data_IF_576076736427
#
_entry.id   IF_576076736427
#
_cell.length_a   1.000
_cell.length_b   1.000
_cell.length_c   1.000
_cell.angle_alpha   90.00
_cell.angle_beta   90.00
_cell.angle_gamma   90.00
#
_symmetry.space_group_name_H-M   'P 1'
#
loop_
_entity.id
_entity.type
_entity.pdbx_description
1 polymer ?
#
# COMPACT_ATOMS: atom_id res chain seq x y z
N UNK A 1 125.80 -19.58 -70.77
CA UNK A 1 124.52 -19.77 -69.69
C UNK A 1 123.42 -20.34 -70.63
N UNK A 2 122.92 -21.13 -70.82
CA UNK A 2 121.29 -21.19 -71.60
C UNK A 2 120.39 -21.51 -70.80
N UNK A 3 119.54 -20.50 -71.19
CA UNK A 3 118.14 -20.54 -70.41
C UNK A 3 117.29 -21.69 -70.13
N UNK A 4 116.42 -22.26 -69.12
CA UNK A 4 116.21 -23.13 -69.37
C UNK A 4 114.26 -22.53 -69.75
N UNK A 5 113.15 -23.69 -69.93
CA UNK A 5 112.00 -23.12 -70.19
C UNK A 5 111.54 -23.24 -68.54
N UNK A 6 110.66 -22.33 -68.14
CA UNK A 6 109.60 -22.39 -67.06
C UNK A 6 109.21 -23.22 -67.55
N UNK A 7 108.14 -23.99 -67.09
CA UNK A 7 107.34 -24.88 -67.32
C UNK A 7 105.95 -24.47 -66.15
N UNK A 8 105.00 -23.75 -66.44
CA UNK A 8 104.44 -23.74 -65.40
C UNK A 8 103.48 -25.10 -64.50
N UNK A 9 103.78 -25.19 -63.42
CA UNK A 9 102.94 -25.94 -62.16
C UNK A 9 101.83 -26.32 -62.50
N UNK A 10 101.32 -27.75 -63.03
CA UNK A 10 99.99 -27.80 -63.52
C UNK A 10 98.87 -27.56 -61.99
N UNK A 11 97.85 -26.33 -62.07
CA UNK A 11 97.12 -26.48 -60.77
C UNK A 11 96.35 -27.39 -60.68
N UNK A 12 96.37 -28.03 -59.49
CA UNK A 12 95.35 -28.95 -58.63
C UNK A 12 93.60 -28.67 -59.16
N UNK A 13 92.89 -29.09 -59.54
CA UNK A 13 91.43 -28.55 -59.79
C UNK A 13 90.89 -29.57 -58.72
N UNK A 14 90.19 -28.63 -57.71
CA UNK A 14 89.09 -28.86 -56.37
C UNK A 14 88.14 -29.42 -57.45
N UNK A 15 87.59 -30.71 -57.21
CA UNK A 15 86.57 -31.27 -57.16
C UNK A 15 85.24 -30.68 -56.60
N UNK A 16 84.10 -30.61 -57.28
CA UNK A 16 82.88 -29.49 -56.95
C UNK A 16 82.17 -30.68 -55.87
N UNK A 17 82.52 -29.94 -54.24
CA UNK A 17 81.79 -31.24 -53.33
C UNK A 17 80.29 -31.07 -53.45
N UNK A 18 79.47 -32.47 -53.51
CA UNK A 18 78.25 -32.72 -53.23
C UNK A 18 78.13 -32.80 -52.27
N UNK A 19 77.08 -31.67 -52.03
CA UNK A 19 76.40 -32.40 -50.40
C UNK A 19 75.56 -33.70 -50.23
N UNK A 20 75.72 -34.36 -49.41
CA UNK A 20 75.02 -36.09 -48.98
C UNK A 20 73.46 -35.18 -48.90
N UNK A 21 71.92 -35.69 -49.84
CA UNK A 21 71.51 -35.30 -49.57
C UNK A 21 70.39 -36.07 -47.58
N UNK A 22 70.48 -35.18 -46.91
CA UNK A 22 69.91 -35.69 -45.62
C UNK A 22 68.23 -34.60 -45.57
N UNK A 23 67.92 -35.94 -45.06
CA UNK A 23 66.06 -35.31 -44.73
C UNK A 23 66.54 -34.44 -43.31
N UNK A 24 66.19 -33.17 -43.07
CA UNK A 24 66.39 -32.78 -41.91
C UNK A 24 64.66 -32.90 -40.96
N UNK A 25 64.72 -33.31 -39.48
CA UNK A 25 63.30 -33.31 -39.60
C UNK A 25 63.08 -31.81 -39.30
N UNK A 26 62.08 -30.79 -39.66
CA UNK A 26 61.69 -30.08 -38.95
C UNK A 26 60.91 -29.24 -37.76
N UNK A 27 60.23 -30.77 -37.23
CA UNK A 27 60.13 -30.68 -35.92
C UNK A 27 60.57 -29.89 -35.05
N UNK A 28 59.82 -28.53 -34.32
CA UNK A 28 60.15 -27.77 -33.10
C UNK A 28 59.84 -29.43 -32.39
N UNK A 29 60.19 -29.21 -30.75
CA UNK A 29 59.63 -29.56 -29.28
C UNK A 29 58.20 -28.98 -29.06
N UNK A 30 58.03 -27.67 -29.33
CA UNK A 30 56.91 -27.11 -29.01
C UNK A 30 55.78 -27.54 -29.69
N UNK A 31 55.99 -28.35 -30.95
CA UNK A 31 54.97 -29.04 -32.07
C UNK A 31 54.59 -30.12 -31.54
N UNK A 32 55.53 -30.85 -30.98
CA UNK A 32 55.44 -32.18 -30.71
C UNK A 32 54.51 -32.32 -29.12
N UNK A 33 54.73 -31.23 -28.13
CA UNK A 33 54.69 -31.70 -27.05
C UNK A 33 53.49 -30.88 -26.90
N UNK A 34 53.03 -29.82 -26.87
CA UNK A 34 51.90 -28.46 -26.91
C UNK A 34 50.80 -29.09 -27.86
N UNK A 35 50.04 -30.39 -27.53
CA UNK A 35 48.70 -29.99 -28.48
C UNK A 35 47.24 -29.72 -27.98
N UNK A 36 46.82 -30.00 -28.58
CA UNK A 36 45.37 -29.34 -28.30
C UNK A 36 44.33 -30.75 -27.53
N UNK A 37 44.16 -30.86 -26.31
CA UNK A 37 43.57 -31.80 -25.49
C UNK A 37 42.23 -31.44 -25.36
N UNK A 38 41.31 -31.98 -25.92
CA UNK A 38 40.01 -32.52 -25.12
C UNK A 38 39.41 -32.71 -23.87
N UNK A 39 39.76 -31.25 -23.50
CA UNK A 39 38.76 -31.38 -22.10
C UNK A 39 37.07 -31.61 -21.48
N UNK A 40 37.01 -32.87 -20.78
CA UNK A 40 35.43 -32.79 -20.57
C UNK A 40 35.21 -31.50 -19.71
N UNK A 41 33.81 -31.41 -19.68
CA UNK A 41 33.20 -30.32 -19.05
C UNK A 41 33.60 -31.43 -17.06
N UNK A 42 33.45 -30.67 -16.06
CA UNK A 42 33.82 -31.27 -14.77
C UNK A 42 31.92 -31.51 -14.30
N UNK A 43 31.94 -32.50 -13.74
CA UNK A 43 30.56 -33.01 -13.55
C UNK A 43 30.74 -32.41 -12.20
N UNK A 44 29.65 -31.31 -11.96
CA UNK A 44 29.40 -30.70 -10.41
C UNK A 44 28.53 -32.00 -9.99
N UNK A 45 29.08 -32.64 -8.85
CA UNK A 45 28.70 -32.90 -7.59
C UNK A 45 27.60 -32.46 -6.69
N UNK A 46 26.77 -31.88 -7.36
CA UNK A 46 26.11 -30.91 -5.94
C UNK A 46 25.00 -32.29 -5.13
N UNK A 47 25.06 -31.96 -4.37
CA UNK A 47 24.04 -32.64 -3.64
C UNK A 47 22.09 -32.55 -4.26
N UNK A 48 21.60 -33.87 -4.10
CA UNK A 48 19.54 -33.43 -4.83
C UNK A 48 19.05 -32.62 -4.03
N UNK A 49 18.58 -31.37 -4.24
CA UNK A 49 17.83 -30.42 -4.12
C UNK A 49 17.08 -30.61 -3.38
N UNK A 50 16.62 -31.14 -2.51
CA UNK A 50 15.33 -31.58 -0.97
C UNK A 50 14.85 -30.38 -1.19
N UNK A 51 13.56 -30.45 -2.10
CA UNK A 51 12.14 -29.78 -1.73
C UNK A 51 11.69 -29.63 -0.68
N UNK A 52 11.45 -28.41 0.15
CA UNK A 52 10.97 -28.53 1.14
C UNK A 52 9.67 -28.64 1.20
N UNK A 53 8.76 -30.13 1.62
CA UNK A 53 7.67 -30.55 1.35
C UNK A 53 7.10 -29.51 2.88
N UNK A 54 6.60 -28.44 2.23
CA UNK A 54 5.59 -27.74 3.36
C UNK A 54 4.16 -28.47 3.46
N UNK A 55 4.58 -29.45 4.39
CA UNK A 55 3.33 -30.28 4.69
C UNK A 55 3.15 -30.29 6.23
N UNK A 56 2.61 -29.19 6.54
CA UNK A 56 1.65 -29.56 8.07
C UNK A 56 1.11 -28.12 7.81
N UNK A 57 -0.64 -28.52 8.29
CA UNK A 57 -1.79 -27.61 8.24
C UNK A 57 -1.13 -27.01 10.11
N UNK A 58 -1.15 -25.74 10.12
CA UNK A 58 -1.13 -25.18 11.26
C UNK A 58 -2.48 -25.03 12.24
N UNK A 59 -3.15 -25.93 12.35
CA UNK A 59 -4.43 -25.72 13.04
C UNK A 59 -4.26 -24.77 14.24
N UNK A 60 -3.94 -23.55 14.62
CA UNK A 60 -4.23 -23.00 15.59
C UNK A 60 -5.22 -22.16 15.32
N UNK A 61 -6.07 -22.15 16.16
CA UNK A 61 -7.43 -21.04 16.41
C UNK A 61 -6.46 -20.25 17.27
N UNK A 62 -6.59 -18.72 16.94
CA UNK A 62 -6.20 -17.40 17.81
C UNK A 62 -7.53 -17.44 18.73
N UNK A 63 -6.44 -17.28 19.89
CA UNK A 63 -6.93 -17.07 21.79
C UNK A 63 -8.56 -15.93 21.18
N UNK A 64 -8.59 -15.07 20.60
CA UNK A 64 -9.40 -14.20 20.58
C UNK A 64 -10.46 -14.55 19.88
N UNK A 65 -10.60 -15.57 19.18
CA UNK A 65 -12.07 -16.66 18.32
C UNK A 65 -12.20 -17.38 19.49
N UNK A 66 -11.61 -18.15 20.39
CA UNK A 66 -12.03 -18.69 21.51
C UNK A 66 -12.76 -17.97 22.81
N UNK A 67 -12.10 -16.64 22.75
CA UNK A 67 -12.26 -16.00 24.28
C UNK A 67 -13.70 -14.99 23.60
N UNK A 68 -13.44 -14.22 22.53
CA UNK A 68 -14.92 -13.47 21.94
C UNK A 68 -15.49 -14.17 21.63
N UNK A 69 -16.49 -14.86 22.10
CA UNK A 69 -17.58 -15.75 21.41
C UNK A 69 -19.07 -14.71 21.69
N UNK A 70 -19.82 -14.86 20.90
CA UNK A 70 -21.18 -14.21 20.65
C UNK A 70 -21.89 -15.06 21.80
N UNK A 71 -22.24 -14.59 23.04
CA UNK A 71 -23.12 -15.55 24.26
C UNK A 71 -24.43 -14.90 23.75
N UNK A 72 -25.43 -16.28 24.26
CA UNK A 72 -26.53 -15.84 23.93
C UNK A 72 -27.59 -14.93 25.00
N UNK A 73 -27.73 -14.21 25.03
CA UNK A 73 -28.18 -13.13 25.84
C UNK A 73 -29.73 -13.29 26.56
N UNK A 74 -29.45 -13.82 27.46
CA UNK A 74 -31.18 -14.41 28.05
C UNK A 74 -31.92 -12.48 27.96
N UNK A 75 -33.31 -12.47 26.33
CA UNK A 75 -34.17 -11.33 26.69
C UNK A 75 -34.80 -11.00 27.87
N UNK A 76 -34.81 -10.13 28.59
CA UNK A 76 -34.98 -9.83 29.91
C UNK A 76 -36.35 -9.34 29.28
N UNK A 77 -37.34 -9.94 30.28
CA UNK A 77 -38.18 -9.76 30.14
C UNK A 77 -38.60 -8.47 30.11
N UNK A 78 -39.87 -7.34 29.65
CA UNK A 78 -39.80 -6.04 29.55
C UNK A 78 -40.68 -5.94 31.27
N UNK A 79 -40.16 -5.36 31.94
CA UNK A 79 -40.48 -4.81 32.90
C UNK A 79 -41.53 -3.65 32.95
N UNK A 80 -42.24 -3.49 32.25
CA UNK A 80 -43.25 -2.65 31.42
C UNK A 80 -44.60 -3.46 32.87
N UNK A 81 -44.53 -2.51 34.26
CA UNK A 81 -45.77 -2.25 35.24
C UNK A 81 -46.42 -1.59 34.34
N UNK A 82 -47.80 -2.16 33.88
CA UNK A 82 -48.51 -1.58 33.53
C UNK A 82 -49.36 -0.41 33.76
N UNK A 83 -48.29 0.61 33.32
CA UNK A 83 -48.67 2.27 33.66
C UNK A 83 -49.47 2.44 32.56
N UNK A 84 -51.03 2.49 33.05
CA UNK A 84 -52.01 2.98 31.82
C UNK A 84 -52.25 4.83 32.19
N UNK A 85 -51.40 5.35 30.53
CA UNK A 85 -52.11 6.38 30.72
C UNK A 85 -53.37 6.55 31.43
N UNK A 86 -53.11 7.84 32.29
CA UNK A 86 -54.50 7.86 32.43
C UNK A 86 -54.42 9.93 32.33
N UNK A 87 -55.74 10.15 31.40
CA UNK A 87 -55.56 11.55 30.71
C UNK A 87 -56.40 11.95 31.98
N UNK A 88 -56.05 13.69 31.85
CA UNK A 88 -57.29 14.13 32.97
C UNK A 88 -58.61 14.61 32.61
N UNK A 89 -59.28 14.45 33.91
CA UNK A 89 -60.88 14.41 33.42
C UNK A 89 -61.18 15.78 33.45
N UNK A 90 -60.34 16.81 33.98
CA UNK A 90 -61.03 18.34 33.30
C UNK A 90 -60.43 19.25 32.33
N UNK A 91 -60.97 19.78 31.17
CA UNK A 91 -60.62 20.66 30.49
C UNK A 91 -59.50 21.87 30.83
N UNK A 92 -58.32 22.42 30.12
CA UNK A 92 -57.49 23.42 30.10
C UNK A 92 -58.69 24.43 29.83
N UNK A 93 -58.71 25.27 30.91
CA UNK A 93 -59.79 26.59 31.05
C UNK A 93 -59.86 27.30 30.08
N UNK A 94 -58.15 27.56 29.20
CA UNK A 94 -58.27 28.27 28.36
C UNK A 94 -58.61 29.93 27.81
N UNK A 95 -59.03 30.07 28.85
CA UNK A 95 -58.83 31.61 29.51
C UNK A 95 -57.44 32.37 29.81
N UNK A 96 -57.31 33.47 28.93
CA UNK A 96 -55.86 33.91 29.38
C UNK A 96 -55.86 35.46 30.28
N UNK A 97 -55.35 35.72 31.15
CA UNK A 97 -55.49 36.54 32.40
C UNK A 97 -55.41 38.17 31.56
N UNK A 98 -55.43 37.93 30.27
CA UNK A 98 -56.10 39.03 29.64
C UNK A 98 -57.16 39.32 29.22
N UNK A 99 -58.21 38.31 29.12
CA UNK A 99 -59.16 37.95 28.86
C UNK A 99 -60.30 38.61 30.19
N UNK A 100 -59.90 37.79 31.05
CA UNK A 100 -60.46 38.13 32.73
C UNK A 100 -60.35 39.47 33.61
N UNK A 101 -59.06 39.87 33.35
CA UNK A 101 -58.82 41.45 33.55
C UNK A 101 -59.01 42.85 32.87
N UNK A 102 -59.39 42.70 31.42
CA UNK A 102 -59.11 43.43 30.81
C UNK A 102 -60.58 43.47 30.34
N UNK A 103 -61.85 43.46 31.32
CA UNK A 103 -63.28 43.57 30.36
C UNK A 103 -63.77 45.17 30.59
N UNK A 104 -64.05 45.57 29.33
CA UNK A 104 -65.19 46.98 28.90
C UNK A 104 -65.48 47.13 30.11
N UNK A 105 -65.44 48.20 31.33
CA UNK A 105 -66.33 48.85 31.87
C UNK A 105 -67.15 50.23 31.18
N UNK A 106 -68.33 50.25 32.04
CA UNK A 106 -69.30 50.62 31.84
C UNK A 106 -68.90 52.64 32.25
N UNK A 107 -68.52 53.59 31.66
CA UNK A 107 -68.06 54.91 31.61
C UNK A 107 -69.46 55.42 32.56
N UNK A 108 -69.12 56.17 33.42
CA UNK A 108 -69.87 57.01 34.37
C UNK A 108 -70.25 58.29 33.07
N UNK A 109 -70.98 58.99 32.77
CA UNK A 109 -70.92 60.26 32.29
C UNK A 109 -70.71 61.59 33.34
N UNK A 110 -69.81 61.86 32.85
CA UNK A 110 -69.64 63.10 34.22
C UNK A 110 -70.45 64.09 34.18
N UNK A 111 -71.48 64.94 35.42
CA UNK A 111 -72.41 65.76 35.28
C UNK A 111 -71.20 67.33 34.41
N UNK A 112 -72.48 67.58 33.55
CA UNK A 112 -71.84 68.77 33.19
C UNK A 112 -72.08 70.02 34.11
N UNK A 113 -70.76 70.75 34.21
CA UNK A 113 -71.12 72.05 35.24
C UNK A 113 -71.53 73.53 34.31
N UNK A 114 -72.07 73.15 33.15
CA UNK A 114 -72.34 73.99 31.92
C UNK A 114 -73.51 74.67 32.57
N UNK A 115 -73.47 76.28 33.01
CA UNK A 115 -74.95 76.54 33.84
C UNK A 115 -75.93 76.78 32.97
N UNK A 116 -76.88 76.45 33.80
CA UNK A 116 -78.13 76.40 32.80
C UNK A 116 -78.52 77.69 31.82
N UNK A 117 -78.48 78.30 30.49
CA UNK A 117 -78.95 78.86 29.85
C UNK A 117 -80.50 79.41 29.92
N UNK A 118 -80.43 79.94 31.05
CA UNK A 118 -82.11 80.30 31.56
C UNK A 118 -82.07 81.80 30.82
N UNK A 119 -82.95 82.49 29.89
CA UNK A 119 -83.20 83.69 29.98
C UNK A 119 -83.84 84.34 31.10
N UNK A 120 -83.50 84.87 31.84
CA UNK A 120 -84.15 85.57 33.14
C UNK A 120 -85.11 87.21 32.71
N UNK A 121 -86.63 86.72 32.72
CA UNK A 121 -87.04 87.42 32.48
C UNK A 121 -87.32 88.03 33.87
N UNK A 122 -87.36 89.81 34.31
CA UNK A 122 -87.21 90.65 35.06
C UNK A 122 -88.57 90.62 35.40
N UNK A 123 -88.91 90.61 36.72
CA UNK A 123 -90.24 91.27 37.48
C UNK A 123 -90.34 92.36 37.79
N UNK A 124 -90.94 93.34 36.98
CA UNK A 124 -91.26 94.85 37.07
C UNK A 124 -90.14 95.49 36.93
#
# INVERSE_FOLDING_TARGET
>A
YLPYDVVNRPLRVQEEYKRKPGETDFGTTYRRDYNLHKIQPVTLVRPLERKHIKGGKLDTIPTYQDDYRSWEVQRREPNKLGHTYHPPTEKFGNSTTFQDDFVPRELNPRQSFKPPSVAKLSDV
#
